data_IF_872531430794
#
_entry.id   IF_872531430794
#
_cell.length_a   1.000
_cell.length_b   1.000
_cell.length_c   1.000
_cell.angle_alpha   90.00
_cell.angle_beta   90.00
_cell.angle_gamma   90.00
#
_symmetry.space_group_name_H-M   'P 1'
#
loop_
_entity.id
_entity.type
_entity.pdbx_description
1 polymer ?
#
# COMPACT_ATOMS: atom_id res chain seq x y z
N UNK A 1 -48.04 -34.59 -29.10
CA UNK A 1 -47.51 -32.96 -29.23
C UNK A 1 -46.43 -33.17 -28.00
N UNK A 2 -45.18 -33.44 -28.35
CA UNK A 2 -44.11 -34.10 -27.38
C UNK A 2 -43.00 -33.31 -27.91
N UNK A 3 -42.53 -32.41 -28.42
CA UNK A 3 -41.05 -31.70 -28.48
C UNK A 3 -40.79 -30.82 -28.24
N UNK A 4 -41.31 -30.02 -28.05
CA UNK A 4 -41.55 -28.74 -27.23
C UNK A 4 -40.58 -28.54 -25.73
N UNK A 5 -40.84 -29.31 -24.87
CA UNK A 5 -39.86 -29.39 -24.01
C UNK A 5 -38.82 -29.75 -23.89
N UNK A 6 -38.00 -30.43 -24.80
CA UNK A 6 -36.78 -30.52 -24.31
C UNK A 6 -35.90 -29.36 -25.16
N UNK A 7 -36.32 -29.24 -26.17
CA UNK A 7 -35.67 -27.81 -26.64
C UNK A 7 -35.23 -26.57 -25.64
N UNK A 8 -36.59 -26.30 -24.98
CA UNK A 8 -36.69 -25.21 -24.24
C UNK A 8 -35.57 -25.48 -22.89
N UNK A 9 -35.44 -27.12 -22.59
CA UNK A 9 -34.36 -27.40 -21.52
C UNK A 9 -33.10 -26.96 -21.97
N UNK A 10 -32.59 -27.04 -23.50
CA UNK A 10 -31.60 -26.98 -23.93
C UNK A 10 -31.32 -25.76 -24.60
N UNK A 11 -32.34 -25.01 -24.79
CA UNK A 11 -31.79 -23.38 -24.87
C UNK A 11 -31.38 -22.90 -23.33
N UNK A 12 -32.12 -23.14 -22.30
CA UNK A 12 -31.68 -22.41 -21.04
C UNK A 12 -30.30 -22.87 -20.46
N UNK A 13 -29.97 -24.60 -20.27
CA UNK A 13 -28.91 -24.91 -20.65
C UNK A 13 -27.73 -24.20 -20.69
N UNK A 14 -27.40 -23.91 -22.19
CA UNK A 14 -27.38 -22.87 -23.12
C UNK A 14 -26.86 -21.51 -22.39
N UNK A 15 -28.04 -20.69 -21.43
CA UNK A 15 -27.92 -19.22 -21.43
C UNK A 15 -27.49 -19.14 -19.87
N UNK A 16 -27.50 -20.64 -19.38
CA UNK A 16 -27.06 -20.55 -17.70
C UNK A 16 -25.53 -20.72 -18.04
N UNK A 17 -24.95 -21.51 -19.23
CA UNK A 17 -23.75 -21.65 -19.21
C UNK A 17 -22.92 -20.77 -19.67
N UNK A 18 -23.26 -19.44 -20.59
CA UNK A 18 -22.78 -18.44 -21.20
C UNK A 18 -22.78 -17.76 -20.32
N UNK A 19 -23.72 -17.54 -19.29
CA UNK A 19 -24.09 -16.42 -18.19
C UNK A 19 -22.73 -17.41 -17.35
N UNK A 20 -22.64 -18.24 -16.27
CA UNK A 20 -20.88 -18.80 -16.36
C UNK A 20 -20.02 -18.10 -16.98
N UNK A 21 -20.03 -18.57 -17.82
CA UNK A 21 -18.67 -18.19 -18.65
C UNK A 21 -17.92 -16.87 -18.73
N UNK A 22 -19.36 -15.76 -18.65
CA UNK A 22 -19.04 -14.24 -18.71
C UNK A 22 -18.26 -14.09 -17.31
N UNK A 23 -19.55 -14.53 -15.99
CA UNK A 23 -18.50 -14.35 -15.05
C UNK A 23 -17.84 -14.88 -14.78
N UNK A 24 -17.02 -15.87 -15.37
CA UNK A 24 -15.49 -16.17 -15.02
C UNK A 24 -14.36 -15.44 -15.76
N UNK A 25 -14.97 -15.58 -17.05
CA UNK A 25 -13.78 -14.04 -17.78
C UNK A 25 -14.03 -12.70 -16.86
N UNK A 26 -14.87 -12.41 -16.53
CA UNK A 26 -14.88 -11.40 -15.59
C UNK A 26 -14.30 -11.21 -13.87
N UNK A 27 -14.10 -12.34 -13.78
CA UNK A 27 -13.37 -12.55 -12.17
C UNK A 27 -11.92 -12.93 -12.86
N UNK A 28 -11.15 -13.39 -14.13
CA UNK A 28 -10.23 -13.31 -14.52
C UNK A 28 -9.50 -12.18 -15.36
N UNK A 29 -10.34 -11.48 -15.84
CA UNK A 29 -10.18 -10.02 -16.10
C UNK A 29 -9.88 -9.15 -15.01
N UNK A 30 -11.06 -9.42 -13.66
CA UNK A 30 -10.44 -8.66 -12.69
C UNK A 30 -9.58 -8.71 -11.57
N UNK A 31 -8.88 -10.29 -12.06
CA UNK A 31 -7.39 -10.69 -11.35
C UNK A 31 -6.37 -10.36 -12.24
N UNK A 32 -6.25 -10.28 -13.67
CA UNK A 32 -5.38 -9.72 -14.63
C UNK A 32 -5.36 -8.25 -14.29
N UNK A 33 -6.24 -7.69 -14.48
CA UNK A 33 -6.08 -5.77 -14.14
C UNK A 33 -5.41 -5.89 -12.89
N UNK A 34 -5.62 -6.49 -11.61
CA UNK A 34 -5.06 -6.40 -10.50
C UNK A 34 -3.70 -7.10 -10.46
N UNK A 35 -2.97 -7.96 -11.55
CA UNK A 35 -1.89 -8.85 -11.34
C UNK A 35 -0.90 -7.46 -12.37
N UNK A 36 -1.46 -6.87 -13.17
CA UNK A 36 -0.57 -6.01 -13.85
C UNK A 36 -0.28 -4.62 -12.92
N UNK A 37 0.35 -4.80 -11.67
CA UNK A 37 0.95 -3.78 -11.05
C UNK A 37 2.44 -4.78 -10.81
N UNK A 38 3.25 -4.60 -11.50
CA UNK A 38 4.61 -5.28 -11.86
C UNK A 38 5.05 -5.02 -10.06
N UNK A 39 5.02 -5.72 -9.26
CA UNK A 39 5.50 -5.19 -8.06
C UNK A 39 6.97 -5.00 -8.21
N UNK A 40 7.25 -3.84 -8.26
CA UNK A 40 8.52 -3.44 -7.60
C UNK A 40 9.62 -3.94 -6.61
N UNK A 41 10.62 -4.84 -6.86
CA UNK A 41 10.94 -5.47 -6.05
C UNK A 41 11.00 -4.75 -4.07
N UNK A 42 10.56 -4.81 -3.87
CA UNK A 42 9.74 -3.96 -1.98
C UNK A 42 11.02 -5.15 -1.73
N UNK A 43 12.69 -4.43 -1.37
CA UNK A 43 13.26 -5.07 -0.23
C UNK A 43 13.29 -3.84 0.87
N UNK A 44 13.54 -5.08 1.61
CA UNK A 44 14.07 -4.53 3.18
C UNK A 44 15.26 -3.14 3.28
N UNK A 45 15.41 -2.37 3.50
CA UNK A 45 16.21 -1.15 2.96
C UNK A 45 17.46 -1.82 4.02
N UNK A 46 18.71 -1.72 3.35
CA UNK A 46 19.71 -2.43 3.79
C UNK A 46 20.12 -1.08 4.70
N UNK A 47 20.88 -1.65 5.88
CA UNK A 47 21.52 -0.49 7.00
C UNK A 47 22.77 -0.56 6.67
N UNK A 48 23.46 -0.64 5.83
CA UNK A 48 25.12 -0.26 5.30
C UNK A 48 25.71 0.40 6.46
N UNK A 49 26.73 -0.38 7.49
CA UNK A 49 27.26 0.65 8.17
C UNK A 49 27.84 2.07 7.39
N UNK A 50 27.43 3.16 7.93
CA UNK A 50 28.01 4.23 7.27
C UNK A 50 29.05 5.06 8.02
N UNK A 51 30.24 5.20 7.64
CA UNK A 51 31.11 5.26 8.31
C UNK A 51 31.64 7.21 8.33
N UNK A 52 30.48 7.58 7.90
CA UNK A 52 29.93 9.37 7.84
C UNK A 52 28.75 9.74 8.83
N UNK A 53 28.92 10.99 9.37
CA UNK A 53 27.60 11.46 10.13
C UNK A 53 26.20 11.31 9.37
N UNK A 54 25.16 9.99 9.91
CA UNK A 54 24.23 9.93 9.42
C UNK A 54 22.92 11.13 8.46
N UNK A 55 22.36 11.03 7.86
CA UNK A 55 21.64 11.79 6.66
C UNK A 55 20.64 11.48 6.96
N UNK A 56 19.50 12.76 6.45
CA UNK A 56 18.70 12.14 6.89
C UNK A 56 17.80 11.58 5.32
N UNK A 57 16.87 10.42 5.36
CA UNK A 57 16.25 9.81 4.42
C UNK A 57 15.05 10.34 4.22
N UNK A 58 15.20 11.17 2.91
CA UNK A 58 13.58 11.13 2.38
C UNK A 58 12.34 10.48 2.76
N UNK A 59 11.49 10.70 2.89
CA UNK A 59 10.35 9.75 2.18
C UNK A 59 9.49 10.12 1.43
N UNK A 60 8.68 9.41 0.36
CA UNK A 60 8.05 9.98 -0.07
C UNK A 60 6.89 8.54 -0.62
N UNK A 61 5.90 8.95 -0.79
CA UNK A 61 4.72 7.75 -1.25
C UNK A 61 5.17 7.54 -2.91
N UNK A 62 5.31 6.82 -3.85
CA UNK A 62 5.37 6.32 -5.17
C UNK A 62 4.33 6.29 -6.05
N UNK A 63 3.33 6.89 -5.47
CA UNK A 63 1.67 7.21 -5.79
C UNK A 63 1.75 8.75 -5.99
N UNK A 64 2.89 9.69 -5.75
CA UNK A 64 2.97 11.47 -6.09
C UNK A 64 3.52 10.64 -7.05
N UNK A 65 4.41 10.24 -7.29
CA UNK A 65 4.87 10.14 -8.68
C UNK A 65 4.60 9.67 -9.69
N UNK A 66 3.82 8.58 -9.78
CA UNK A 66 2.99 7.42 -10.83
C UNK A 66 1.92 6.94 -9.96
N UNK A 67 0.64 7.17 -10.10
CA UNK A 67 -0.74 6.66 -9.11
C UNK A 67 -0.82 5.11 -9.06
N UNK A 68 -0.35 4.46 -10.52
CA UNK A 68 -0.11 3.08 -10.34
C UNK A 68 1.12 2.25 -9.71
N UNK A 69 1.91 3.24 -9.30
CA UNK A 69 3.10 2.73 -8.12
C UNK A 69 2.72 2.49 -6.69
N UNK A 70 2.82 1.48 -6.28
CA UNK A 70 2.92 1.05 -4.48
C UNK A 70 3.88 1.04 -4.25
N UNK A 71 4.28 2.07 -2.65
CA UNK A 71 5.69 1.48 -2.07
C UNK A 71 5.78 3.02 -1.58
N UNK A 72 6.81 2.83 -0.15
CA UNK A 72 7.06 4.15 0.11
C UNK A 72 8.81 4.29 0.19
N UNK A 73 9.10 5.54 -0.75
CA UNK A 73 10.69 5.52 -1.66
C UNK A 73 11.16 6.44 -0.54
N UNK A 74 12.63 6.21 -0.65
CA UNK A 74 13.47 5.98 0.71
C UNK A 74 14.43 6.42 -0.41
N UNK A 75 14.81 8.16 -0.52
CA UNK A 75 15.80 8.84 -0.66
C UNK A 75 16.95 9.08 -0.52
N UNK A 76 18.18 9.29 -0.34
CA UNK A 76 19.26 9.20 0.07
C UNK A 76 19.58 10.75 -0.53
N UNK A 77 20.36 11.37 -0.22
CA UNK A 77 21.04 12.92 -0.55
C UNK A 77 21.78 12.83 -1.89
N UNK A 78 21.14 13.66 -2.68
CA UNK A 78 21.57 13.49 -4.40
C UNK A 78 20.44 12.59 -5.14
N UNK A 79 19.53 11.86 -4.56
CA UNK A 79 18.92 11.10 -5.69
C UNK A 79 17.67 12.18 -6.16
N UNK A 80 17.35 11.85 -7.62
CA UNK A 80 16.23 12.68 -8.09
C UNK A 80 14.64 12.25 -7.65
N UNK A 81 13.90 13.07 -7.42
CA UNK A 81 12.46 12.95 -7.10
C UNK A 81 12.16 11.89 -8.30
N UNK A 82 11.00 10.84 -7.64
CA UNK A 82 10.42 9.77 -8.14
C UNK A 82 11.40 9.03 -8.86
N UNK A 83 13.04 8.96 -8.37
CA UNK A 83 13.67 7.71 -8.75
C UNK A 83 14.25 7.40 -7.07
N UNK A 84 13.72 6.55 -6.50
CA UNK A 84 14.22 6.11 -5.37
C UNK A 84 15.49 4.96 -5.55
N UNK A 85 16.18 4.86 -4.71
CA UNK A 85 17.19 3.90 -4.43
C UNK A 85 16.71 2.96 -3.87
N UNK A 86 15.45 2.99 -3.48
CA UNK A 86 14.84 2.07 -2.32
C UNK A 86 13.76 2.38 -2.25
N UNK A 87 12.94 0.81 -2.03
CA UNK A 87 11.16 1.28 -2.11
C UNK A 87 11.08 -0.09 -0.88
N UNK A 88 10.45 0.64 0.04
CA UNK A 88 10.03 -0.09 1.59
C UNK A 88 8.35 -0.49 1.16
N UNK A 89 8.17 -1.78 1.66
CA UNK A 89 6.73 -2.96 1.33
C UNK A 89 5.84 -1.85 2.51
N UNK A 90 4.91 -2.27 2.53
CA UNK A 90 3.88 -1.52 4.22
C UNK A 90 4.42 -2.66 4.66
N UNK A 91 4.46 -4.19 5.04
CA UNK A 91 4.51 -5.37 5.54
C UNK A 91 6.36 -4.66 6.84
N UNK A 92 7.59 -4.07 5.32
CA UNK A 92 8.16 -3.70 6.54
C UNK A 92 7.85 -2.13 7.10
N UNK A 93 6.96 -1.19 6.86
CA UNK A 93 6.96 0.09 7.63
C UNK A 93 6.21 -0.18 8.51
N UNK A 94 5.18 -1.58 8.37
CA UNK A 94 4.23 -1.72 9.54
C UNK A 94 4.97 -2.50 10.78
N UNK A 95 6.45 -3.24 10.50
CA UNK A 95 6.79 -3.68 11.34
C UNK A 95 8.11 -2.47 12.31
N UNK A 96 8.37 -1.42 11.40
CA UNK A 96 8.94 -0.64 12.20
C UNK A 96 7.85 0.52 12.96
N UNK A 97 7.41 0.57 12.14
CA UNK A 97 6.09 1.73 13.33
C UNK A 97 5.48 1.51 14.69
N UNK A 98 5.69 -0.52 13.83
CA UNK A 98 5.11 -0.90 15.31
C UNK A 98 6.26 -1.02 16.42
N UNK A 99 7.32 -1.10 16.34
CA UNK A 99 8.59 -0.93 17.08
C UNK A 99 8.60 0.45 17.37
N UNK A 100 8.45 1.51 16.93
CA UNK A 100 8.56 2.63 17.11
C UNK A 100 7.43 3.12 18.08
N UNK A 101 6.42 2.25 17.97
CA UNK A 101 4.87 2.79 18.94
C UNK A 101 4.11 3.75 18.31
N UNK A 102 4.31 3.93 17.10
CA UNK A 102 3.48 4.57 15.62
C UNK A 102 1.92 3.69 15.54
N UNK A 103 2.35 2.92 15.64
CA UNK A 103 1.32 1.96 15.52
C UNK A 103 1.19 0.69 16.98
N UNK A 104 0.25 0.41 17.30
CA UNK A 104 0.00 -0.86 17.99
C UNK A 104 -0.06 -2.07 17.21
N UNK A 105 0.22 -2.96 18.38
CA UNK A 105 0.76 -4.36 17.67
C UNK A 105 -0.84 -5.25 17.32
N UNK A 106 -1.61 -5.18 17.34
CA UNK A 106 -2.93 -5.38 16.58
C UNK A 106 -3.10 -4.49 15.50
N UNK A 107 -2.67 -3.49 15.24
CA UNK A 107 -2.69 -3.00 14.07
C UNK A 107 -1.96 -3.69 12.51
N UNK A 108 -2.58 -2.98 11.58
CA UNK A 108 -1.83 -3.23 10.25
C UNK A 108 -2.09 -2.05 9.01
N UNK A 109 -1.44 -2.00 8.11
CA UNK A 109 -1.70 -1.49 6.83
C UNK A 109 -2.23 -2.20 5.78
N UNK A 110 -2.67 -1.41 5.10
CA UNK A 110 -3.22 -1.59 3.93
C UNK A 110 -3.00 -0.28 3.29
N UNK A 111 -2.87 -0.71 1.76
CA UNK A 111 -3.00 0.45 0.72
C UNK A 111 -4.33 1.16 1.19
N UNK A 112 -4.81 2.32 0.86
CA UNK A 112 -5.74 3.12 1.12
C UNK A 112 -6.41 3.22 -0.69
N UNK A 113 -7.54 2.74 -0.53
CA UNK A 113 -8.38 2.67 -1.79
C UNK A 113 -8.09 4.01 -2.55
N UNK A 114 -8.96 4.77 -1.91
CA UNK A 114 -9.10 6.22 -2.70
C UNK A 114 -8.45 7.28 -1.97
N UNK A 115 -6.98 7.56 -2.08
CA UNK A 115 -6.34 8.61 -1.44
C UNK A 115 -6.66 9.73 -1.19
N UNK A 116 -7.47 10.76 -0.25
CA UNK A 116 -7.63 11.78 -0.30
C UNK A 116 -7.24 12.72 -0.22
N UNK A 117 -6.13 12.56 0.51
CA UNK A 117 -4.19 12.86 0.65
C UNK A 117 -3.57 12.68 -0.15
N UNK A 118 -2.18 13.05 -0.69
CA UNK A 118 -1.56 12.21 -1.43
C UNK A 118 -0.46 12.20 -0.47
N UNK A 119 -0.49 12.40 0.90
CA UNK A 119 1.00 12.50 1.78
C UNK A 119 0.10 11.10 2.22
N UNK A 120 -1.06 10.55 2.36
CA UNK A 120 -1.54 9.83 3.49
C UNK A 120 -1.97 8.26 2.40
N UNK A 121 -1.37 7.83 2.25
CA UNK A 121 -1.84 7.03 1.10
C UNK A 121 -1.76 5.20 1.78
N UNK A 122 -1.69 5.08 3.05
CA UNK A 122 -1.35 3.77 3.98
C UNK A 122 -3.05 3.92 4.78
N UNK A 123 -3.74 3.53 4.93
CA UNK A 123 -5.04 3.24 6.08
C UNK A 123 -4.43 1.76 7.20
N UNK A 124 -4.73 2.92 8.38
CA UNK A 124 -4.57 1.62 9.48
C UNK A 124 -5.83 0.80 9.74
N UNK A 125 -5.80 0.03 9.85
CA UNK A 125 -6.91 -1.34 9.94
C UNK A 125 -6.26 -1.68 11.58
N UNK A 126 -7.36 -1.44 13.01
CA UNK A 126 -7.48 -2.16 13.85
C UNK A 126 -7.76 -3.74 14.03
N UNK A 127 -7.43 -4.55 14.03
CA UNK A 127 -7.53 -5.93 14.45
C UNK A 127 -9.06 -6.39 14.74
N UNK A 128 -9.21 -7.48 15.36
CA UNK A 128 -9.75 -8.67 13.83
C UNK A 128 -10.82 -8.01 13.17
N UNK A 129 -11.68 -7.51 13.43
CA UNK A 129 -12.66 -6.58 12.39
C UNK A 129 -12.19 -5.82 11.37
N UNK A 130 -10.91 -5.40 10.80
CA UNK A 130 -10.36 -4.61 10.14
C UNK A 130 -10.64 -3.17 9.86
N UNK A 131 -11.61 -2.68 11.20
CA UNK A 131 -11.53 -1.21 11.18
C UNK A 131 -10.96 -0.62 10.57
N UNK A 132 -11.41 0.66 10.32
CA UNK A 132 -10.35 1.51 9.62
C UNK A 132 -10.02 2.54 11.25
N UNK A 133 -8.94 2.79 11.49
CA UNK A 133 -8.12 3.62 12.97
C UNK A 133 -7.21 4.63 12.46
N UNK A 134 -7.45 5.14 11.23
CA UNK A 134 -6.28 6.25 10.62
C UNK A 134 -5.79 6.32 9.60
N UNK A 135 -5.01 7.00 9.39
CA UNK A 135 -3.87 6.66 8.30
C UNK A 135 -2.67 7.05 8.45
N UNK A 136 -1.64 6.42 7.58
CA UNK A 136 -0.08 6.39 7.83
C UNK A 136 0.35 8.10 6.67
N UNK A 137 0.89 9.11 6.78
CA UNK A 137 1.43 9.52 6.23
C UNK A 137 2.31 10.22 6.19
N UNK A 138 3.14 10.44 4.96
CA UNK A 138 4.54 10.85 4.80
C UNK A 138 5.10 12.09 4.33
N UNK A 139 5.70 12.94 4.64
CA UNK A 139 6.25 14.14 4.14
C UNK A 139 7.55 14.89 4.67
N UNK A 140 8.07 15.86 3.69
CA UNK A 140 9.27 16.30 3.95
C UNK A 140 9.95 16.23 5.34
N UNK A 141 9.24 16.20 6.47
CA UNK A 141 9.58 16.29 8.00
C UNK A 141 9.42 14.65 8.24
N UNK A 142 9.05 13.76 7.83
CA UNK A 142 8.94 12.26 7.68
C UNK A 142 7.70 11.67 7.60
N UNK A 143 7.40 10.58 8.63
CA UNK A 143 6.47 9.20 8.47
C UNK A 143 5.54 10.01 9.86
N UNK A 144 4.10 10.03 10.19
CA UNK A 144 3.47 10.46 10.99
C UNK A 144 1.89 9.29 11.26
N UNK A 145 1.69 9.32 11.69
CA UNK A 145 -0.05 9.00 12.07
C UNK A 145 -1.17 9.92 11.94
N UNK A 146 -1.81 9.83 11.33
CA UNK A 146 -3.09 10.65 11.16
C UNK A 146 -4.34 10.18 11.54
N UNK A 147 -5.50 11.10 11.76
CA UNK A 147 -6.49 10.37 11.79
C UNK A 147 -7.52 10.17 10.70
N UNK A 148 -8.67 9.44 10.28
CA UNK A 148 -9.22 9.47 8.99
C UNK A 148 -9.29 10.45 7.89
N UNK A 149 -8.94 11.48 8.81
CA UNK A 149 -9.51 12.71 8.30
C UNK A 149 -8.09 13.37 7.71
N UNK A 150 -7.01 12.79 7.99
CA UNK A 150 -5.72 13.10 7.66
C UNK A 150 -4.98 14.23 8.79
N UNK A 151 -5.81 14.53 9.72
CA UNK A 151 -5.01 15.26 10.87
C UNK A 151 -3.98 14.79 11.27
N UNK A 152 -2.41 15.37 11.78
CA UNK A 152 -1.44 14.60 12.47
C UNK A 152 -2.06 14.55 14.05
N UNK A 153 -1.55 13.80 14.66
CA UNK A 153 -1.39 13.32 15.58
C UNK A 153 -0.48 13.98 16.94
N UNK A 154 0.82 14.54 16.08
CA UNK A 154 1.74 14.92 16.31
C UNK A 154 3.30 14.25 16.38
N UNK A 155 3.00 13.15 16.46
CA UNK A 155 4.30 11.64 16.59
C UNK A 155 4.77 11.88 15.52
N UNK A 156 5.65 12.53 15.04
CA UNK A 156 6.24 12.35 13.89
C UNK A 156 7.75 11.78 13.82
N UNK A 157 8.39 10.74 12.71
CA UNK A 157 9.60 10.18 12.92
C UNK A 157 10.40 10.19 11.65
N UNK A 158 11.49 10.17 11.92
CA UNK A 158 12.76 10.30 10.67
C UNK A 158 13.57 9.15 10.85
N UNK A 159 13.12 8.76 9.44
CA UNK A 159 14.48 7.78 8.90
C UNK A 159 16.13 8.44 8.88
N UNK A 160 16.58 8.36 9.48
CA UNK A 160 18.51 8.27 9.16
C UNK A 160 19.00 7.44 8.49
N UNK A 161 20.36 7.78 7.66
CA UNK A 161 20.55 6.61 6.86
C UNK A 161 21.32 4.98 7.19
N UNK A 162 21.88 5.34 8.65
CA UNK A 162 22.24 4.33 9.69
C UNK A 162 21.01 3.22 9.62
N UNK A 163 19.57 3.68 9.76
CA UNK A 163 18.50 2.79 9.74
C UNK A 163 17.93 3.35 11.26
N UNK A 164 18.26 4.46 12.14
CA UNK A 164 17.57 4.84 12.72
C UNK A 164 16.22 5.68 12.83
N UNK A 165 15.43 5.59 13.17
CA UNK A 165 14.22 6.25 13.30
C UNK A 165 14.09 6.81 14.70
N UNK A 166 13.90 8.13 14.66
CA UNK A 166 14.33 9.31 15.54
C UNK A 166 13.06 9.97 15.36
N UNK A 167 12.43 10.44 16.79
CA UNK A 167 11.12 11.11 16.60
C UNK A 167 11.76 12.45 16.20
N UNK A 168 11.03 13.88 15.67
CA UNK A 168 11.42 14.49 14.51
C UNK A 168 10.59 15.46 15.93
N UNK A 169 11.51 16.42 16.46
CA UNK A 169 10.74 17.87 17.34
C UNK A 169 9.94 18.83 16.54
#
# INVERSE_FOLDING_TARGET
MENTLTDSRRSLARIVMLVLLAELVLRIMQVAIRGAIIPLPTYAPSTAPVTSQPTFVRLEWLSQCDPARQGLALYTVGNDPCRPVQIASLTWLQSQLTTKGLLASTEYLEWAADPTNTACQAVVLAGPNSAPNGRVCADWRGIYRANLAGQDFGKRLQLWSDGNWVQSQ
#
